data_IF_249957167242
#
_entry.id   IF_249957167242
#
_cell.length_a   1.000
_cell.length_b   1.000
_cell.length_c   1.000
_cell.angle_alpha   90.00
_cell.angle_beta   90.00
_cell.angle_gamma   90.00
#
_symmetry.space_group_name_H-M   'P 1'
#
loop_
_entity.id
_entity.type
_entity.pdbx_description
1 polymer ?
#
# COMPACT_ATOMS: atom_id res chain seq x y z
N UNK A 1 -6.97 18.25 5.25
CA UNK A 1 -6.32 17.41 3.68
C UNK A 1 -7.23 16.39 4.20
N UNK A 2 -7.38 15.47 3.00
CA UNK A 2 -7.88 14.35 2.99
C UNK A 2 -7.19 12.84 2.97
N UNK A 3 -6.97 11.70 3.93
CA UNK A 3 -6.45 11.09 4.32
C UNK A 3 -5.62 10.28 2.86
N UNK A 4 -6.21 10.41 1.32
CA UNK A 4 -5.28 10.03 0.52
C UNK A 4 -4.72 11.09 0.00
N UNK A 5 -4.88 12.24 0.51
CA UNK A 5 -3.74 13.22 -0.27
C UNK A 5 -2.74 13.25 0.68
N UNK A 6 -2.79 13.25 2.26
CA UNK A 6 -1.98 13.01 3.40
C UNK A 6 -0.93 11.81 3.02
N UNK A 7 -1.24 10.35 2.61
CA UNK A 7 -0.61 9.85 2.07
C UNK A 7 -0.08 10.13 1.18
N UNK A 8 -0.66 10.51 0.02
CA UNK A 8 0.20 10.82 -1.25
C UNK A 8 1.34 11.34 -0.97
N UNK A 9 1.21 12.84 -0.44
CA UNK A 9 2.05 13.73 -0.33
C UNK A 9 3.34 12.93 0.64
N UNK A 10 3.15 12.21 1.97
CA UNK A 10 3.90 11.76 2.75
C UNK A 10 5.06 10.62 1.24
N UNK A 11 4.22 9.87 0.92
CA UNK A 11 4.98 9.13 -0.07
C UNK A 11 5.67 9.69 -1.16
N UNK A 12 5.12 10.62 -1.64
CA UNK A 12 5.91 11.42 -3.03
C UNK A 12 6.78 12.52 -1.92
N UNK A 13 6.98 12.44 -0.94
CA UNK A 13 8.09 13.22 -0.05
C UNK A 13 9.16 12.34 0.28
N UNK A 14 9.26 11.33 0.34
CA UNK A 14 9.86 10.64 1.43
C UNK A 14 9.97 8.91 0.55
N UNK A 15 9.53 8.91 -0.83
CA UNK A 15 10.23 7.84 -1.52
C UNK A 15 10.19 7.94 -2.99
N UNK A 16 10.96 7.16 -3.78
CA UNK A 16 11.35 7.44 -5.30
C UNK A 16 10.60 6.89 -6.30
N UNK A 17 9.04 6.50 -5.99
CA UNK A 17 8.00 5.40 -6.43
C UNK A 17 7.39 6.36 -7.61
N UNK A 18 7.29 5.19 -8.68
CA UNK A 18 6.68 5.92 -9.96
C UNK A 18 5.24 6.13 -9.72
N UNK A 19 4.94 7.51 -10.05
CA UNK A 19 3.19 7.88 -10.15
C UNK A 19 2.84 8.15 -11.76
N UNK A 20 4.12 7.59 -12.41
CA UNK A 20 3.61 7.62 -14.11
C UNK A 20 2.64 6.75 -14.50
N UNK A 21 1.38 6.99 -13.92
CA UNK A 21 0.44 6.05 -15.34
C UNK A 21 1.15 5.20 -16.67
N UNK A 22 1.19 4.04 -16.13
CA UNK A 22 1.87 3.18 -17.56
C UNK A 22 1.10 3.02 -18.38
N UNK A 23 1.46 4.28 -19.51
CA UNK A 23 0.60 4.28 -20.99
C UNK A 23 0.29 2.87 -21.69
N UNK A 24 -1.09 2.33 -21.83
CA UNK A 24 -1.58 0.90 -22.48
C UNK A 24 -2.19 1.73 -23.73
N UNK A 25 -1.77 1.12 -24.77
CA UNK A 25 -2.42 1.58 -26.32
C UNK A 25 -3.40 1.26 -26.28
N UNK A 26 -4.93 1.01 -25.67
CA UNK A 26 -6.42 0.73 -25.52
C UNK A 26 -7.09 1.61 -24.31
N UNK A 27 -8.37 1.55 -24.94
CA UNK A 27 -9.10 2.30 -24.21
C UNK A 27 -9.41 1.22 -22.96
N UNK A 28 -9.39 1.13 -21.76
CA UNK A 28 -9.32 0.36 -20.40
C UNK A 28 -11.00 -0.42 -20.24
N UNK A 29 -11.70 -1.43 -20.37
CA UNK A 29 -12.86 -2.27 -20.30
C UNK A 29 -12.82 -2.83 -18.61
N UNK A 30 -13.00 -2.30 -17.88
CA UNK A 30 -13.37 -2.99 -16.43
C UNK A 30 -12.71 -2.27 -15.73
N UNK A 31 -13.48 -2.90 -14.30
CA UNK A 31 -12.65 -2.30 -12.90
C UNK A 31 -11.41 -3.06 -12.31
N UNK A 32 -11.58 -4.16 -12.80
CA UNK A 32 -10.27 -5.30 -12.56
C UNK A 32 -8.69 -4.52 -13.16
N UNK A 33 -8.97 -3.98 -14.02
CA UNK A 33 -7.81 -3.35 -14.76
C UNK A 33 -7.51 -1.83 -14.01
N UNK A 34 -7.94 -1.21 -13.25
CA UNK A 34 -7.50 -0.26 -12.20
C UNK A 34 -6.53 -0.50 -11.41
N UNK A 35 -5.76 -1.87 -11.28
CA UNK A 35 -4.30 -2.04 -10.64
C UNK A 35 -3.74 -2.63 -11.87
N UNK A 36 -3.84 -3.01 -12.91
CA UNK A 36 -3.16 -3.79 -13.97
C UNK A 36 -2.12 -2.74 -14.73
N UNK A 37 -2.67 -1.10 -15.11
CA UNK A 37 -1.72 -0.08 -15.16
C UNK A 37 -1.48 0.80 -14.20
N UNK A 38 -1.77 0.58 -12.75
CA UNK A 38 -1.56 1.54 -11.64
C UNK A 38 0.15 1.81 -11.47
N UNK A 39 0.92 2.97 -11.40
CA UNK A 39 2.10 3.16 -11.15
C UNK A 39 2.18 2.97 -9.59
N UNK A 40 3.35 2.79 -9.23
CA UNK A 40 3.78 1.54 -7.80
C UNK A 40 3.55 3.02 -6.88
N UNK A 41 3.01 4.07 -7.24
CA UNK A 41 2.94 5.05 -6.33
C UNK A 41 1.36 4.94 -5.80
N UNK A 42 0.05 4.80 -6.80
CA UNK A 42 -0.56 4.68 -6.76
C UNK A 42 -1.02 2.93 -5.76
N UNK A 43 -0.87 2.18 -6.28
CA UNK A 43 -0.78 0.54 -5.55
C UNK A 43 -0.28 0.77 -4.35
N UNK A 44 0.71 1.33 -3.92
CA UNK A 44 1.16 1.56 -2.46
C UNK A 44 0.03 2.59 -1.40
N UNK A 45 -0.37 3.63 -2.17
CA UNK A 45 -0.92 4.51 -1.70
C UNK A 45 -2.67 3.59 -1.52
N UNK A 46 -2.77 2.85 -2.08
CA UNK A 46 -4.14 2.30 -1.95
C UNK A 46 -4.60 1.59 -1.19
N UNK A 47 -3.57 0.49 -1.28
CA UNK A 47 -2.95 -0.71 -0.13
C UNK A 47 -3.16 -0.21 1.55
N UNK A 48 -2.04 1.00 1.60
CA UNK A 48 -2.29 1.67 2.71
C UNK A 48 -3.12 2.24 3.54
N UNK A 49 -4.49 3.12 2.21
CA UNK A 49 -5.56 3.34 2.97
C UNK A 49 -6.18 2.20 3.11
N UNK A 50 -6.07 1.36 2.62
CA UNK A 50 -7.20 -0.19 3.07
C UNK A 50 -6.74 -0.49 4.06
N UNK A 51 -5.58 -1.09 3.92
CA UNK A 51 -5.32 -1.39 5.40
C UNK A 51 -5.23 -1.00 6.55
N UNK A 52 -5.30 0.74 6.53
CA UNK A 52 -5.19 1.05 7.88
C UNK A 52 -7.40 1.79 8.30
N UNK A 53 -7.63 1.84 7.17
CA UNK A 53 -9.27 1.47 7.45
C UNK A 53 -10.14 -0.27 7.65
N UNK A 54 -9.63 -0.80 7.23
CA UNK A 54 -9.82 -2.35 7.81
C UNK A 54 -9.48 -2.49 8.83
N UNK A 55 -8.14 -2.07 9.64
CA UNK A 55 -7.44 -2.53 10.87
C UNK A 55 -7.19 -1.31 11.80
N UNK A 56 -8.31 0.01 11.38
CA UNK A 56 -8.34 1.11 12.74
C UNK A 56 -7.29 1.76 13.04
N UNK A 57 -6.23 2.15 12.03
CA UNK A 57 -4.72 2.37 12.31
C UNK A 57 -4.84 3.97 12.39
N UNK A 58 -4.67 4.32 12.94
CA UNK A 58 -3.88 6.18 13.00
C UNK A 58 -2.92 6.46 11.58
N UNK A 59 -3.69 7.35 10.86
CA UNK A 59 -2.98 7.99 9.52
C UNK A 59 -2.07 8.58 9.87
N UNK A 60 -0.79 8.12 10.52
CA UNK A 60 0.07 8.51 11.29
C UNK A 60 1.94 8.60 10.07
N UNK A 61 2.88 9.60 9.79
CA UNK A 61 3.85 9.28 9.35
C UNK A 61 4.93 8.05 9.18
N UNK A 62 4.94 7.93 10.62
CA UNK A 62 5.81 7.28 11.06
C UNK A 62 5.09 5.61 11.01
N UNK A 63 3.87 5.56 10.76
CA UNK A 63 3.06 4.06 10.68
C UNK A 63 3.01 3.58 9.11
N UNK A 64 3.20 4.89 8.13
CA UNK A 64 3.44 4.87 6.44
C UNK A 64 4.92 4.13 6.13
N UNK A 65 5.68 4.49 7.51
CA UNK A 65 7.00 4.33 6.92
C UNK A 65 7.52 2.46 7.15
N UNK A 66 7.52 2.30 7.99
CA UNK A 66 6.27 1.25 8.86
C UNK A 66 5.94 -0.12 7.83
N UNK A 67 4.95 0.29 7.61
CA UNK A 67 4.09 -0.20 5.94
C UNK A 67 4.60 -0.06 4.90
N UNK A 68 5.12 0.84 4.27
CA UNK A 68 6.13 0.46 3.40
C UNK A 68 7.43 -0.09 3.18
N UNK A 69 7.61 -0.10 4.44
CA UNK A 69 9.02 -1.06 4.78
C UNK A 69 8.78 -2.74 4.61
N UNK A 70 7.49 -2.77 5.06
CA UNK A 70 6.51 -4.43 5.00
C UNK A 70 6.06 -4.65 3.39
N UNK A 71 5.52 -3.55 2.85
CA UNK A 71 5.12 -3.74 1.38
C UNK A 71 6.34 -4.15 0.70
N UNK A 72 7.80 -3.13 1.01
CA UNK A 72 9.05 -3.48 -0.11
C UNK A 72 9.44 -4.94 0.27
N UNK A 73 9.84 -5.26 1.64
CA UNK A 73 10.29 -6.37 2.28
C UNK A 73 9.64 -7.46 1.45
N UNK A 74 8.52 -7.51 1.43
CA UNK A 74 7.62 -8.75 0.51
C UNK A 74 7.68 -8.52 -0.87
N UNK A 75 7.50 -7.38 -1.61
CA UNK A 75 8.48 -7.42 -2.90
C UNK A 75 9.07 -7.93 -3.50
N UNK A 76 10.30 -7.55 -2.27
CA UNK A 76 12.02 -8.10 -2.87
C UNK A 76 12.34 -9.44 -2.65
N UNK A 77 10.77 -10.44 -2.28
CA UNK A 77 10.64 -11.87 -2.02
C UNK A 77 11.55 -12.16 -0.67
N UNK A 78 11.70 -10.83 0.30
CA UNK A 78 11.93 -10.98 1.26
C UNK A 78 10.88 -11.42 1.73
N UNK A 79 10.71 -13.21 2.48
CA UNK A 79 9.62 -13.53 3.07
C UNK A 79 9.91 -12.93 4.36
N UNK A 80 8.68 -11.86 4.60
CA UNK A 80 8.11 -11.17 5.45
C UNK A 80 7.33 -12.86 6.25
N UNK A 81 8.65 -12.92 7.19
CA UNK A 81 8.18 -14.65 7.93
C UNK A 81 6.53 -15.12 7.82
N UNK A 82 6.24 -15.15 6.94
CA UNK A 82 4.24 -15.20 6.24
C UNK A 82 3.53 -15.46 7.81
N UNK A 83 4.95 -16.59 8.50
CA UNK A 83 4.43 -17.01 9.77
C UNK A 83 4.38 -15.33 11.32
N UNK A 84 4.92 -14.69 11.29
CA UNK A 84 5.01 -13.80 11.74
C UNK A 84 3.57 -12.57 11.58
N UNK A 85 3.14 -12.59 10.19
CA UNK A 85 2.37 -11.65 9.95
C UNK A 85 0.67 -12.86 10.65
N UNK A 86 0.85 -13.77 10.15
CA UNK A 86 0.34 -14.94 10.12
C UNK A 86 -0.18 -14.87 11.94
N UNK A 87 0.97 -15.15 12.63
CA UNK A 87 1.11 -14.78 13.40
C UNK A 87 0.02 -13.85 14.68
N UNK A 88 0.92 -13.03 13.97
CA UNK A 88 0.14 -11.71 14.19
C UNK A 88 -1.74 -11.24 14.37
N UNK A 89 -1.86 -11.60 12.62
CA UNK A 89 -3.40 -11.84 12.85
C UNK A 89 -4.16 -12.67 13.69
N UNK A 90 -3.30 -13.93 13.55
CA UNK A 90 -4.49 -15.08 14.62
C UNK A 90 -4.40 -14.23 16.05
N UNK A 91 -3.27 -13.74 16.68
CA UNK A 91 -3.38 -13.05 17.76
C UNK A 91 -4.84 -11.69 18.14
N UNK A 92 -4.74 -11.25 17.06
CA UNK A 92 -5.76 -9.88 16.90
C UNK A 92 -7.14 -10.76 16.78
N UNK A 93 -7.07 -12.28 16.17
CA UNK A 93 -8.41 -12.56 16.19
C UNK A 93 -9.20 -13.28 17.37
N UNK A 94 -8.29 -13.47 18.11
CA UNK A 94 -8.93 -14.03 18.96
C UNK A 94 -9.34 -13.01 20.66
N UNK A 95 -9.19 -12.19 20.36
CA UNK A 95 -9.83 -11.17 20.89
C UNK A 95 -11.19 -10.87 21.10
#
# INVERSE_FOLDING_TARGET
MSKESQVTQWLKENTNLSWTRTSGDAPAVKRDRLFINRSEGYEIRDFILQYYDECDLAHKPENYEITLKKIMAYRKGEKVKTQDLLSHLKTKLKS
#
